data_IF_636037731758
#
_entry.id   IF_636037731758
#
_cell.length_a   1.000
_cell.length_b   1.000
_cell.length_c   1.000
_cell.angle_alpha   90.00
_cell.angle_beta   90.00
_cell.angle_gamma   90.00
#
_symmetry.space_group_name_H-M   'P 1'
#
loop_
_entity.id
_entity.type
_entity.pdbx_description
1 polymer ?
#
# COMPACT_ATOMS: atom_id res chain seq x y z
N UNK A 1 16.04 7.81 15.48
CA UNK A 1 15.79 7.41 13.69
C UNK A 1 14.83 8.30 13.64
N UNK A 2 14.64 9.29 12.42
CA UNK A 2 13.95 9.72 11.85
C UNK A 2 13.57 8.71 10.60
N UNK A 3 12.63 7.70 10.76
CA UNK A 3 11.87 7.05 9.45
C UNK A 3 11.53 8.13 8.68
N UNK A 4 12.12 8.39 7.31
CA UNK A 4 12.17 8.67 6.10
C UNK A 4 10.96 7.98 5.91
N UNK A 5 9.45 9.08 6.22
CA UNK A 5 8.39 8.68 5.89
C UNK A 5 8.53 8.76 4.50
N UNK A 6 7.32 7.19 3.75
CA UNK A 6 7.90 7.86 2.05
C UNK A 6 6.22 7.85 2.03
N UNK A 7 6.00 8.56 1.10
CA UNK A 7 4.49 8.38 0.37
C UNK A 7 4.32 7.13 -0.78
N UNK A 8 2.84 6.50 -1.01
CA UNK A 8 2.47 5.63 -1.46
C UNK A 8 1.37 5.98 -2.29
N UNK A 9 1.09 5.75 -3.10
CA UNK A 9 -0.30 5.98 -3.93
C UNK A 9 -1.33 4.34 -4.09
N UNK A 10 -2.77 4.47 -3.02
CA UNK A 10 -3.22 3.67 -3.08
C UNK A 10 -4.63 4.01 -4.16
N UNK A 11 -5.15 2.83 -4.94
CA UNK A 11 -6.18 3.70 -5.74
C UNK A 11 -7.48 3.17 -4.81
N UNK A 12 -8.23 3.62 -4.72
CA UNK A 12 -9.87 3.37 -3.88
C UNK A 12 -10.52 3.32 -5.31
N UNK A 13 -11.68 1.65 -5.53
CA UNK A 13 -12.56 2.00 -6.52
C UNK A 13 -13.81 0.73 -5.63
N UNK A 14 -14.93 1.21 -5.46
CA UNK A 14 -15.73 0.69 -5.02
C UNK A 14 -15.52 0.11 -3.62
N UNK A 15 -15.09 0.54 -2.90
CA UNK A 15 -14.82 0.27 -1.63
C UNK A 15 -13.55 -0.34 -1.00
N UNK A 16 -12.85 -0.51 -2.34
CA UNK A 16 -11.65 -1.38 -2.11
C UNK A 16 -10.49 -0.61 -2.21
N UNK A 17 -9.50 -0.97 -1.55
CA UNK A 17 -8.11 -0.48 -2.05
C UNK A 17 -7.14 -1.26 -2.43
N UNK A 18 -6.39 -0.43 -3.16
CA UNK A 18 -5.37 -1.15 -4.14
C UNK A 18 -4.18 -0.86 -3.91
N UNK A 19 -3.24 -1.64 -3.55
CA UNK A 19 -1.50 -1.07 -3.05
C UNK A 19 -0.75 -1.57 -4.38
N UNK A 20 -0.16 -0.98 -4.90
CA UNK A 20 1.30 -1.69 -5.25
C UNK A 20 2.23 -2.24 -4.48
N UNK A 21 2.43 -3.68 -5.21
CA UNK A 21 3.45 -4.79 -4.58
C UNK A 21 4.17 -5.34 -5.72
N UNK A 22 4.99 -6.08 -5.05
CA UNK A 22 6.33 -6.63 -5.48
C UNK A 22 6.67 -8.29 -4.65
N UNK A 23 6.65 -8.75 -5.09
CA UNK A 23 6.76 -10.60 -4.80
C UNK A 23 8.47 -10.29 -4.91
N UNK A 24 8.88 -10.27 -3.41
CA UNK A 24 10.31 -10.66 -3.14
C UNK A 24 10.90 -12.22 -2.76
N UNK A 25 12.37 -12.20 -3.21
CA UNK A 25 13.00 -13.52 -3.38
C UNK A 25 12.29 -14.58 -2.57
N UNK A 26 11.97 -14.56 -1.76
CA UNK A 26 11.48 -15.09 -0.26
C UNK A 26 9.67 -15.32 -0.32
N UNK A 27 9.39 -15.25 -1.68
CA UNK A 27 7.70 -15.04 -2.19
C UNK A 27 6.60 -14.15 -0.97
N UNK A 28 7.06 -13.12 -0.39
CA UNK A 28 6.41 -12.04 0.56
C UNK A 28 6.26 -10.96 -0.12
N UNK A 29 4.94 -10.48 -0.23
CA UNK A 29 4.61 -9.53 -0.95
C UNK A 29 4.77 -8.15 0.21
N UNK A 30 5.37 -7.75 -0.73
CA UNK A 30 5.68 -6.12 -0.04
C UNK A 30 4.91 -5.31 -0.49
N UNK A 31 4.63 -3.84 -0.33
CA UNK A 31 4.06 -2.92 -0.65
C UNK A 31 5.44 -1.93 -1.17
N UNK A 32 4.98 -1.32 -2.45
CA UNK A 32 6.08 -0.58 -3.04
C UNK A 32 5.71 0.42 -4.19
N UNK A 33 5.76 1.72 -4.28
CA UNK A 33 5.39 2.24 -5.07
C UNK A 33 4.93 1.93 -6.76
N UNK A 34 6.67 1.34 -7.01
CA UNK A 34 6.61 0.98 -8.22
C UNK A 34 5.95 -0.38 -8.60
N UNK A 35 5.70 -1.20 -7.52
CA UNK A 35 5.12 -2.81 -7.54
C UNK A 35 4.16 -2.98 -9.21
N UNK A 36 4.48 -4.24 -9.41
CA UNK A 36 3.30 -4.73 -10.62
C UNK A 36 2.24 -5.63 -10.40
N UNK A 37 2.30 -5.93 -8.46
CA UNK A 37 1.29 -6.45 -8.37
C UNK A 37 0.56 -5.51 -7.41
N UNK A 38 -0.95 -6.45 -6.98
CA UNK A 38 -1.46 -5.75 -6.36
C UNK A 38 -2.06 -6.28 -4.27
N UNK A 39 -1.98 -5.46 -3.85
CA UNK A 39 -2.43 -5.83 -2.41
C UNK A 39 -3.95 -5.41 -1.95
N UNK A 40 -5.09 -6.17 -1.66
CA UNK A 40 -6.37 -5.45 -1.92
C UNK A 40 -6.76 -5.12 -0.28
N UNK A 41 -7.02 -4.23 -0.16
CA UNK A 41 -8.03 -4.19 1.85
C UNK A 41 -8.94 -3.94 1.76
N UNK A 42 -10.04 -4.39 2.10
CA UNK A 42 -11.68 -3.49 1.75
C UNK A 42 -11.58 -2.70 3.89
N UNK A 43 -10.88 -2.80 3.89
CA UNK A 43 -10.81 -1.35 5.37
C UNK A 43 -9.45 -1.07 5.55
N UNK A 44 -9.99 0.35 5.73
CA UNK A 44 -8.99 1.16 5.57
C UNK A 44 -7.89 1.38 6.97
N UNK A 45 -8.45 1.23 7.67
CA UNK A 45 -7.90 0.78 8.99
C UNK A 45 -6.89 -0.12 9.09
N UNK A 46 -7.22 -1.07 8.52
CA UNK A 46 -5.68 -2.14 8.04
C UNK A 46 -4.99 -2.06 7.18
N UNK A 47 -5.06 -0.84 6.25
CA UNK A 47 -4.48 -0.58 5.41
C UNK A 47 -3.51 0.58 5.95
N UNK A 48 -3.60 1.13 6.38
CA UNK A 48 -3.13 2.36 7.05
C UNK A 48 -2.28 1.30 8.10
N UNK A 49 -2.02 0.90 8.52
CA UNK A 49 -1.24 0.18 10.20
C UNK A 49 -0.92 -0.63 9.39
N UNK A 50 -0.85 -1.67 8.18
CA UNK A 50 0.12 -1.90 7.13
C UNK A 50 1.30 -1.50 6.79
N UNK A 51 0.33 -0.45 6.30
CA UNK A 51 1.34 0.60 5.13
C UNK A 51 2.53 1.46 6.13
N UNK A 52 1.87 1.67 7.67
CA UNK A 52 3.08 2.37 8.54
C UNK A 52 4.27 1.26 8.83
N UNK A 53 3.47 0.06 9.24
CA UNK A 53 4.43 -0.66 9.16
C UNK A 53 5.78 -0.97 8.41
N UNK A 54 5.68 -1.02 7.19
CA UNK A 54 6.91 -0.59 6.15
C UNK A 54 7.04 0.55 5.90
N UNK A 55 6.87 1.93 7.07
CA UNK A 55 7.40 3.07 6.63
C UNK A 55 6.46 3.73 5.57
N UNK A 56 5.28 3.69 4.84
CA UNK A 56 4.42 4.09 4.04
C UNK A 56 3.23 5.01 4.53
N UNK A 57 3.02 6.49 4.06
CA UNK A 57 2.02 6.85 4.26
C UNK A 57 1.16 6.82 3.09
N UNK A 58 -0.23 6.30 2.75
CA UNK A 58 -1.15 6.20 1.61
C UNK A 58 -1.58 7.50 1.31
N UNK A 59 -1.31 7.52 0.31
CA UNK A 59 -1.82 8.77 -0.38
C UNK A 59 -3.14 8.15 -1.83
N UNK A 60 -4.44 8.34 -1.22
CA UNK A 60 -5.85 7.28 -1.83
C UNK A 60 -6.25 8.14 -2.23
N UNK A 61 -5.96 7.62 -3.38
CA UNK A 61 -6.61 7.92 -5.26
C UNK A 61 -8.01 7.48 -5.42
N UNK A 62 -9.07 8.46 -4.80
CA UNK A 62 -10.54 7.65 -5.23
C UNK A 62 -10.61 7.88 -7.03
N UNK A 63 -11.26 6.79 -7.52
CA UNK A 63 -11.60 6.47 -8.51
C UNK A 63 -13.44 6.47 -9.03
N UNK A 64 -14.09 7.11 -9.24
CA UNK A 64 -15.18 7.15 -9.64
C UNK A 64 -15.57 5.96 -10.81
#
# INVERSE_FOLDING_TARGET
>A
MEHLTKEIEVLEKNGVFIVPAELEEDFILTPTPQGRMNLLFWDESCLNRFLESYGFVPVILHKN
#
